data_IF_475771701139
#
_entry.id   IF_475771701139
#
_cell.length_a   1.000
_cell.length_b   1.000
_cell.length_c   1.000
_cell.angle_alpha   90.00
_cell.angle_beta   90.00
_cell.angle_gamma   90.00
#
_symmetry.space_group_name_H-M   'P 1'
#
loop_
_entity.id
_entity.type
_entity.pdbx_description
1 polymer ?
#
# COMPACT_ATOMS: atom_id res chain seq x y z
N UNK A 1 -7.55 48.55 -18.81
CA UNK A 1 -6.09 47.67 -19.26
C UNK A 1 -5.36 47.45 -17.89
N UNK A 2 -5.32 46.56 -17.03
CA UNK A 2 -4.24 46.25 -15.90
C UNK A 2 -3.73 44.86 -15.84
N UNK A 3 -2.51 44.84 -16.36
CA UNK A 3 -2.05 43.38 -16.28
C UNK A 3 -1.02 43.18 -15.41
N UNK A 4 -0.71 43.68 -14.38
CA UNK A 4 0.45 43.29 -13.95
C UNK A 4 -0.03 42.31 -12.52
N UNK A 5 0.86 41.00 -12.74
CA UNK A 5 0.73 40.24 -11.62
C UNK A 5 1.47 38.85 -11.89
N UNK A 6 1.69 38.93 -13.27
CA UNK A 6 2.46 37.24 -13.73
C UNK A 6 3.82 37.27 -14.08
N UNK A 7 4.67 38.35 -13.00
CA UNK A 7 6.07 38.41 -13.11
C UNK A 7 6.87 38.45 -11.83
N UNK A 8 6.15 37.80 -10.71
CA UNK A 8 6.84 37.67 -9.74
C UNK A 8 7.17 35.87 -8.85
N UNK A 9 6.90 35.04 -10.20
CA UNK A 9 6.73 33.94 -9.18
C UNK A 9 8.20 32.95 -9.90
N UNK A 10 8.92 33.49 -11.05
CA UNK A 10 10.11 32.75 -11.76
C UNK A 10 11.85 32.64 -11.43
N UNK A 11 11.41 33.30 -10.51
CA UNK A 11 12.92 33.80 -9.62
C UNK A 11 13.92 33.20 -8.60
N UNK A 12 13.02 31.97 -7.80
CA UNK A 12 13.26 31.62 -6.76
C UNK A 12 13.69 30.35 -6.45
N UNK A 13 13.79 29.16 -7.73
CA UNK A 13 14.23 27.57 -7.43
C UNK A 13 15.35 27.12 -8.10
N UNK A 14 16.19 28.23 -9.09
CA UNK A 14 17.26 27.82 -9.51
C UNK A 14 18.54 28.71 -8.62
N UNK A 15 18.86 28.39 -7.47
CA UNK A 15 19.98 28.14 -6.65
C UNK A 15 20.00 27.30 -5.55
N UNK A 16 20.30 26.26 -5.67
CA UNK A 16 20.61 25.19 -4.80
C UNK A 16 21.66 24.07 -5.47
N UNK A 17 22.54 24.36 -6.07
CA UNK A 17 24.24 23.40 -5.82
C UNK A 17 25.06 23.86 -5.30
N UNK A 18 25.37 23.81 -4.10
CA UNK A 18 25.81 23.94 -2.80
C UNK A 18 27.41 22.66 -3.53
N UNK A 19 28.48 23.20 -3.74
CA UNK A 19 29.68 23.53 -4.05
C UNK A 19 30.06 22.13 -2.84
N UNK A 20 30.84 21.13 -3.26
CA UNK A 20 31.90 19.88 -2.28
C UNK A 20 32.49 18.96 -3.01
N UNK A 21 33.96 19.04 -3.20
CA UNK A 21 34.73 17.88 -3.27
C UNK A 21 35.64 18.26 -4.64
N UNK A 22 36.54 18.43 -4.29
CA UNK A 22 38.10 17.99 -5.43
C UNK A 22 37.89 16.96 -6.00
N UNK A 23 38.86 16.60 -6.66
CA UNK A 23 39.24 15.67 -7.86
C UNK A 23 40.12 14.83 -6.93
N UNK A 24 39.93 13.53 -7.24
CA UNK A 24 41.39 12.16 -7.46
C UNK A 24 40.88 11.56 -8.74
N UNK A 25 42.04 11.22 -9.59
CA UNK A 25 42.23 10.75 -11.04
C UNK A 25 41.46 9.62 -10.81
N UNK A 26 41.12 9.37 -12.82
CA UNK A 26 40.95 7.57 -13.10
C UNK A 26 40.22 8.21 -14.08
N UNK A 27 40.91 8.39 -15.31
CA UNK A 27 40.06 8.08 -16.84
C UNK A 27 39.95 6.32 -16.76
N UNK A 28 38.68 6.44 -17.26
CA UNK A 28 37.97 5.17 -17.87
C UNK A 28 37.34 5.51 -18.72
N UNK A 29 38.08 5.34 -20.28
CA UNK A 29 36.86 5.49 -21.60
C UNK A 29 36.14 4.09 -22.40
N UNK A 30 34.84 4.91 -22.21
CA UNK A 30 33.92 4.24 -22.42
C UNK A 30 33.10 4.97 -23.51
N UNK A 31 32.63 5.06 -24.58
CA UNK A 31 32.23 5.63 -25.58
C UNK A 31 30.50 4.84 -25.33
N UNK A 32 29.70 5.63 -25.27
CA UNK A 32 28.11 5.28 -25.63
C UNK A 32 27.06 5.92 -24.99
N UNK A 33 26.54 7.08 -25.53
CA UNK A 33 25.07 6.94 -26.56
C UNK A 33 23.91 6.30 -26.03
N UNK A 34 22.86 7.22 -25.76
CA UNK A 34 21.69 6.98 -25.73
C UNK A 34 21.25 6.26 -24.40
N UNK A 35 20.38 7.53 -23.89
CA UNK A 35 19.03 7.60 -23.42
C UNK A 35 17.88 6.67 -24.01
N UNK A 36 17.34 5.71 -23.33
CA UNK A 36 15.57 5.39 -23.69
C UNK A 36 14.79 6.22 -22.38
N UNK A 37 14.26 6.68 -22.82
CA UNK A 37 13.33 7.27 -21.78
C UNK A 37 12.65 5.52 -21.69
N UNK A 38 12.45 5.02 -20.55
CA UNK A 38 11.29 4.13 -20.11
C UNK A 38 11.16 4.43 -18.65
N UNK A 39 9.70 4.45 -19.03
CA UNK A 39 9.13 4.72 -17.94
C UNK A 39 8.41 3.50 -17.43
N UNK A 40 9.47 2.86 -16.33
CA UNK A 40 8.87 1.94 -15.64
C UNK A 40 8.10 2.24 -14.69
N UNK A 41 6.53 1.85 -14.91
CA UNK A 41 5.95 2.02 -13.64
C UNK A 41 5.80 0.95 -12.83
N UNK A 42 6.78 0.81 -12.08
CA UNK A 42 7.11 -0.39 -10.72
C UNK A 42 6.11 1.04 -9.82
N UNK A 43 5.09 0.36 -10.09
CA UNK A 43 4.27 0.40 -9.10
C UNK A 43 4.13 -0.76 -8.22
N UNK A 44 4.99 0.30 -7.13
CA UNK A 44 5.54 -0.91 -5.69
C UNK A 44 4.18 -0.60 -4.78
N UNK A 45 2.90 -2.03 -5.28
CA UNK A 45 1.89 -2.14 -4.62
C UNK A 45 2.53 -2.90 -3.19
N UNK A 46 3.07 -2.70 -2.78
CA UNK A 46 3.51 -3.28 -1.22
C UNK A 46 3.53 -2.60 -0.23
N UNK A 47 2.31 -1.54 0.23
CA UNK A 47 2.73 -0.92 1.37
C UNK A 47 2.51 -2.30 2.37
N UNK A 48 3.57 -2.45 2.36
CA UNK A 48 3.68 -3.41 4.01
C UNK A 48 3.35 -2.64 5.16
N UNK A 49 2.69 -3.23 5.79
CA UNK A 49 2.26 -2.81 6.65
C UNK A 49 3.08 -2.05 8.22
N UNK A 50 3.12 -1.14 8.52
CA UNK A 50 4.03 -0.50 9.57
C UNK A 50 4.03 -2.01 10.62
N UNK A 51 5.48 -2.15 11.18
CA UNK A 51 5.38 -3.34 11.78
C UNK A 51 4.65 -3.23 13.20
N UNK A 52 4.45 -2.18 13.83
CA UNK A 52 3.17 -2.49 14.76
C UNK A 52 1.71 -2.84 14.33
N UNK A 53 1.01 -2.57 13.07
CA UNK A 53 0.16 -3.01 12.84
C UNK A 53 -0.08 -4.27 12.21
N UNK A 54 1.47 -4.36 11.89
CA UNK A 54 1.59 -6.29 11.35
C UNK A 54 1.21 -7.25 12.19
N UNK A 55 1.53 -6.86 13.51
CA UNK A 55 1.73 -8.10 14.88
C UNK A 55 0.31 -7.49 15.34
N UNK A 56 -0.33 -6.27 15.10
CA UNK A 56 -1.97 -6.84 15.59
C UNK A 56 -2.94 -7.04 14.51
N UNK A 57 -2.17 -6.81 13.20
CA UNK A 57 -3.03 -7.98 12.43
C UNK A 57 -2.80 -9.81 12.65
N UNK A 58 -1.91 -9.94 12.88
CA UNK A 58 -1.18 -11.61 12.81
C UNK A 58 -1.93 -12.06 14.14
N UNK A 59 -2.00 -11.14 15.52
CA UNK A 59 -2.91 -11.75 16.40
C UNK A 59 -4.37 -11.43 16.04
N UNK A 60 -4.75 -10.60 15.10
CA UNK A 60 -6.43 -10.96 15.30
C UNK A 60 -6.42 -12.12 13.98
N UNK A 61 -5.52 -12.41 13.45
CA UNK A 61 -5.87 -13.93 12.54
C UNK A 61 -5.75 -14.64 13.57
N UNK A 62 -4.74 -15.13 14.07
CA UNK A 62 -4.30 -15.98 14.82
C UNK A 62 -4.82 -16.47 16.37
N UNK A 63 -5.36 -15.29 16.84
CA UNK A 63 -5.96 -15.52 18.14
C UNK A 63 -7.41 -15.53 18.23
N UNK A 64 -8.31 -14.68 17.03
CA UNK A 64 -9.95 -14.53 17.01
C UNK A 64 -10.61 -14.96 15.23
N UNK A 65 -10.00 -14.64 14.40
CA UNK A 65 -10.57 -14.73 13.38
C UNK A 65 -10.16 -16.04 12.84
N UNK A 66 -8.96 -17.35 12.80
CA UNK A 66 -9.03 -18.05 12.45
C UNK A 66 -8.46 -19.34 13.59
N UNK A 67 -9.31 -18.55 14.68
CA UNK A 67 -9.08 -19.24 15.99
C UNK A 67 -10.13 -20.30 16.27
N UNK A 68 -10.43 -21.57 16.10
CA UNK A 68 -11.34 -22.36 16.28
C UNK A 68 -12.30 -22.37 17.51
N UNK A 69 -11.09 -22.42 18.98
CA UNK A 69 -11.39 -22.53 19.84
C UNK A 69 -11.79 -21.30 20.63
N UNK A 70 -11.79 -19.87 19.59
CA UNK A 70 -12.22 -19.18 20.45
C UNK A 70 -13.52 -18.62 20.67
N UNK A 71 -13.91 -18.37 21.94
CA UNK A 71 -15.43 -18.42 22.21
C UNK A 71 -16.45 -17.70 21.84
N UNK A 72 -15.88 -16.37 20.91
CA UNK A 72 -16.73 -15.90 20.37
C UNK A 72 -16.14 -15.81 19.06
N UNK A 73 -15.08 -16.65 17.94
CA UNK A 73 -14.20 -16.19 16.81
C UNK A 73 -14.46 -17.29 16.46
N UNK A 74 -14.62 -18.70 17.14
CA UNK A 74 -14.86 -20.24 16.15
C UNK A 74 -15.40 -20.13 15.25
N UNK A 75 -16.89 -20.07 15.50
CA UNK A 75 -17.81 -19.95 14.36
C UNK A 75 -17.35 -18.94 12.90
N UNK A 76 -16.75 -17.99 13.31
CA UNK A 76 -15.81 -17.15 12.04
C UNK A 76 -14.58 -17.89 11.66
N UNK A 77 -14.08 -18.88 12.34
CA UNK A 77 -12.61 -19.46 12.40
C UNK A 77 -13.26 -20.69 11.27
N UNK A 78 -14.08 -21.25 11.87
CA UNK A 78 -15.14 -22.61 11.07
C UNK A 78 -15.61 -21.85 9.77
N UNK A 79 -16.35 -20.89 9.52
CA UNK A 79 -16.20 -20.80 8.05
C UNK A 79 -15.52 -19.92 7.03
N UNK A 80 -14.53 -19.18 7.96
CA UNK A 80 -13.36 -19.16 7.03
C UNK A 80 -12.38 -20.34 6.35
N UNK A 81 -12.41 -21.53 7.60
CA UNK A 81 -11.96 -22.87 6.82
C UNK A 81 -12.52 -23.17 5.89
N UNK A 82 -14.06 -23.50 5.91
CA UNK A 82 -14.72 -24.02 4.90
C UNK A 82 -15.41 -23.38 3.87
N UNK A 83 -15.48 -22.14 4.01
CA UNK A 83 -15.46 -21.15 3.36
C UNK A 83 -14.39 -21.03 1.50
N UNK A 84 -13.20 -20.60 2.10
CA UNK A 84 -12.27 -19.98 1.30
C UNK A 84 -11.33 -21.16 1.84
N UNK A 85 -10.71 -22.00 3.05
CA UNK A 85 -9.79 -22.74 3.37
C UNK A 85 -8.73 -21.90 4.33
N UNK A 86 -9.42 -21.07 4.96
CA UNK A 86 -8.52 -20.48 6.10
C UNK A 86 -8.31 -20.71 6.98
N UNK A 87 -7.15 -21.28 7.93
CA UNK A 87 -6.71 -21.59 8.93
C UNK A 87 -5.41 -20.85 9.64
N UNK A 88 -4.68 -20.84 10.90
CA UNK A 88 -4.05 -20.41 11.20
C UNK A 88 -2.58 -21.04 10.76
N UNK A 89 -2.52 -21.97 9.90
CA UNK A 89 -1.32 -22.71 9.12
C UNK A 89 -1.22 -21.26 7.79
N UNK A 90 -2.03 -21.10 7.57
CA UNK A 90 -1.74 -19.97 5.73
C UNK A 90 -2.45 -19.12 6.49
N UNK A 91 -2.68 -18.06 7.66
CA UNK A 91 -2.63 -16.79 8.00
C UNK A 91 -2.29 -15.79 7.38
N UNK A 92 -0.86 -16.19 7.07
CA UNK A 92 0.63 -14.81 6.39
C UNK A 92 -0.54 -14.62 4.56
N UNK A 93 -1.11 -15.65 4.15
CA UNK A 93 -1.37 -15.29 2.95
C UNK A 93 -3.05 -14.47 3.08
N UNK A 94 -3.67 -14.54 3.98
CA UNK A 94 -5.25 -13.46 3.72
C UNK A 94 -4.14 -12.06 4.63
N UNK A 95 -3.30 -12.50 5.28
CA UNK A 95 -3.05 -11.35 5.72
C UNK A 95 -2.48 -9.78 4.59
N UNK A 96 -2.05 -10.43 3.46
CA UNK A 96 -1.45 -9.77 2.33
C UNK A 96 -2.56 -9.33 1.43
N UNK A 97 -3.66 -9.81 1.41
CA UNK A 97 -4.72 -9.62 0.41
C UNK A 97 -5.46 -8.38 1.09
N UNK A 98 -6.07 -8.32 2.71
CA UNK A 98 -6.75 -7.61 2.91
C UNK A 98 -6.06 -6.67 3.35
N UNK A 99 -5.08 -5.49 2.68
CA UNK A 99 -4.67 -4.29 2.99
C UNK A 99 -5.55 -3.33 2.31
N UNK A 100 -5.64 -2.45 3.35
CA UNK A 100 -6.40 -1.35 3.20
C UNK A 100 -5.78 -0.28 1.86
N UNK A 101 -6.27 0.01 0.63
CA UNK A 101 -5.21 1.44 -0.85
C UNK A 101 -6.63 2.38 -0.36
N UNK A 102 -6.04 3.56 0.06
CA UNK A 102 -6.42 4.83 -0.24
C UNK A 102 -6.92 5.28 -1.50
N UNK A 103 -6.16 5.09 -2.10
CA UNK A 103 -6.33 5.00 -3.87
C UNK A 103 -7.13 4.68 -4.47
N UNK A 104 -7.37 3.36 -3.94
CA UNK A 104 -8.84 2.32 -4.20
C UNK A 104 -10.06 2.63 -3.46
N UNK A 105 -10.14 2.96 -2.29
CA UNK A 105 -11.44 3.29 -1.70
C UNK A 105 -11.61 4.48 -2.35
N UNK A 106 -13.22 4.17 -2.19
CA UNK A 106 -13.99 5.15 -2.37
C UNK A 106 -14.86 6.06 -1.36
N UNK A 107 -14.74 7.42 -1.63
CA UNK A 107 -15.22 8.08 -0.38
C UNK A 107 -16.63 8.06 -0.39
N UNK A 108 -17.05 8.09 0.88
CA UNK A 108 -18.58 7.86 0.86
C UNK A 108 -19.06 8.49 1.84
N UNK A 109 -19.25 9.18 2.61
CA UNK A 109 -19.73 9.81 3.96
C UNK A 109 -18.40 11.35 4.13
N UNK A 110 -18.86 12.49 4.18
CA UNK A 110 -18.02 13.54 4.73
C UNK A 110 -19.13 13.93 6.18
N UNK A 111 -18.22 13.62 7.50
CA UNK A 111 -19.05 14.31 8.39
C UNK A 111 -18.17 14.91 9.24
N UNK A 112 -18.51 16.04 10.27
CA UNK A 112 -17.94 16.49 11.19
C UNK A 112 -16.49 15.77 11.80
N UNK A 113 -16.85 15.24 11.90
CA UNK A 113 -15.74 14.07 12.64
C UNK A 113 -14.50 13.33 11.76
N UNK A 114 -14.93 13.70 10.08
CA UNK A 114 -14.06 12.86 8.90
C UNK A 114 -14.57 12.80 8.18
N UNK A 115 -13.62 11.75 6.85
CA UNK A 115 -14.37 11.38 5.86
C UNK A 115 -14.50 9.81 6.33
N UNK A 116 -15.56 9.10 5.69
CA UNK A 116 -15.63 7.78 5.32
C UNK A 116 -15.20 7.37 3.94
N UNK A 117 -14.42 5.89 4.15
CA UNK A 117 -13.67 5.35 2.91
C UNK A 117 -14.62 4.12 3.03
N UNK A 118 -15.05 3.35 1.67
CA UNK A 118 -15.58 1.82 1.75
C UNK A 118 -14.26 1.45 0.33
N UNK A 119 -13.74 0.53 0.72
CA UNK A 119 -12.84 -0.51 -0.41
C UNK A 119 -13.38 -2.06 -0.05
N UNK A 120 -14.10 -1.46 -1.62
CA UNK A 120 -14.30 -3.86 -1.77
C UNK A 120 -12.86 -4.44 -1.79
N UNK A 121 -12.12 -5.28 -1.37
CA UNK A 121 -11.54 -6.69 -1.61
C UNK A 121 -11.37 -8.05 -1.92
N UNK A 122 -11.18 -7.94 -2.78
CA UNK A 122 -11.09 -9.25 -3.32
C UNK A 122 -10.67 -9.98 -2.29
N UNK A 123 -10.88 -11.25 -1.95
CA UNK A 123 -10.20 -12.06 -0.91
C UNK A 123 -10.02 -13.52 -1.98
N UNK A 124 -8.89 -14.53 -2.27
CA UNK A 124 -8.29 -15.62 -2.52
C UNK A 124 -8.59 -16.34 -1.95
N UNK A 125 -9.29 -17.52 -1.54
CA UNK A 125 -8.75 -18.45 -0.81
C UNK A 125 -8.04 -19.64 -1.23
N UNK A 126 -7.42 -20.09 0.32
CA UNK A 126 -6.89 -21.38 -0.60
C UNK A 126 -7.58 -22.80 -1.28
N UNK A 127 -8.36 -22.48 -1.14
CA UNK A 127 -9.29 -23.56 -1.88
C UNK A 127 -9.92 -22.88 -3.34
N UNK A 128 -9.29 -21.81 -3.65
CA UNK A 128 -9.27 -21.06 -4.98
C UNK A 128 -10.71 -20.94 -5.28
N UNK A 129 -11.36 -20.06 -4.01
CA UNK A 129 -12.84 -19.46 -3.97
C UNK A 129 -12.44 -17.93 -3.84
N UNK A 130 -12.95 -16.78 -4.63
CA UNK A 130 -12.75 -15.81 -4.59
C UNK A 130 -14.25 -15.09 -4.29
N UNK A 131 -14.31 -14.46 -3.07
CA UNK A 131 -14.71 -13.29 -2.67
C UNK A 131 -14.53 -12.09 -2.62
N UNK A 132 -15.73 -11.26 -2.95
CA UNK A 132 -15.58 -9.83 -2.79
C UNK A 132 -16.01 -8.90 -1.26
N UNK A 133 -15.45 -8.76 -0.69
CA UNK A 133 -15.88 -8.10 0.66
C UNK A 133 -15.25 -6.61 1.02
N UNK A 134 -16.49 -5.70 1.12
CA UNK A 134 -17.01 -4.47 1.22
C UNK A 134 -16.48 -3.72 2.55
N UNK A 135 -15.28 -3.34 2.91
CA UNK A 135 -14.79 -2.51 3.93
C UNK A 135 -14.68 -1.20 3.88
N UNK A 136 -15.52 -0.72 4.90
CA UNK A 136 -15.99 0.98 5.36
C UNK A 136 -16.23 1.27 6.55
#
# INVERSE_FOLDING_TARGET
MSNDSEEAKQLAINSLVQAGGTSAAGIAAGVGKNKPNTGESAVKNGVKNASETQTSVDSKLTNYLLAKDHPVGGSKAEWCDKALGFNQGNSSDVAKQIVFEPSKAVKTAETQLGVKYDQVISITGANGRTIDVKFG
#
